data_IF_883870822935
#
_entry.id   IF_883870822935
#
_cell.length_a   1.000
_cell.length_b   1.000
_cell.length_c   1.000
_cell.angle_alpha   90.00
_cell.angle_beta   90.00
_cell.angle_gamma   90.00
#
_symmetry.space_group_name_H-M   'P 1'
#
loop_
_entity.id
_entity.type
_entity.pdbx_description
1 polymer ?
#
# COMPACT_ATOMS: atom_id res chain seq x y z
N UNK A 1 -3.34 23.95 28.50
CA UNK A 1 -3.99 23.60 27.01
C UNK A 1 -3.84 22.02 27.65
N UNK A 2 -5.03 21.52 27.53
CA UNK A 2 -5.01 19.84 27.88
C UNK A 2 -4.39 18.91 26.78
N UNK A 3 -2.99 18.15 27.02
CA UNK A 3 -2.45 17.43 25.81
C UNK A 3 -3.78 16.60 25.01
N UNK A 4 -3.30 16.35 23.73
CA UNK A 4 -4.25 15.57 22.97
C UNK A 4 -3.45 14.25 23.45
N UNK A 5 -4.87 13.10 23.56
CA UNK A 5 -4.59 12.05 23.70
C UNK A 5 -3.91 11.11 22.81
N UNK A 6 -2.83 10.06 23.27
CA UNK A 6 -2.28 9.19 21.91
C UNK A 6 -3.14 8.79 21.18
N UNK A 7 -4.74 8.45 21.24
CA UNK A 7 -5.30 8.09 20.02
C UNK A 7 -5.97 9.21 19.52
N UNK A 8 -5.44 10.39 19.50
CA UNK A 8 -5.52 11.69 18.13
C UNK A 8 -4.49 11.77 17.61
N UNK A 9 -3.46 11.33 18.25
CA UNK A 9 -2.46 11.95 17.51
C UNK A 9 -2.46 10.37 16.19
N UNK A 10 -2.69 8.71 16.64
CA UNK A 10 -2.75 7.49 16.19
C UNK A 10 -3.59 7.86 14.90
N UNK A 11 -4.80 8.55 15.02
CA UNK A 11 -5.90 8.74 13.69
C UNK A 11 -5.25 9.92 12.95
N UNK A 12 -4.88 10.98 13.68
CA UNK A 12 -4.11 11.91 12.60
C UNK A 12 -3.03 11.46 11.53
N UNK A 13 -2.27 10.89 12.38
CA UNK A 13 -0.80 10.12 11.52
C UNK A 13 -1.35 9.36 10.42
N UNK A 14 -2.20 8.26 11.04
CA UNK A 14 -2.79 7.24 9.90
C UNK A 14 -3.24 7.83 8.89
N UNK A 15 -4.37 9.00 9.15
CA UNK A 15 -5.05 9.16 7.92
C UNK A 15 -4.22 10.27 6.71
N UNK A 16 -3.09 11.42 7.72
CA UNK A 16 -2.51 12.00 7.23
C UNK A 16 -1.27 11.21 6.37
N UNK A 17 -1.03 9.66 6.48
CA UNK A 17 -0.33 8.81 5.59
C UNK A 17 -0.99 8.33 4.66
N UNK A 18 -2.34 7.99 4.90
CA UNK A 18 -2.92 7.44 3.70
C UNK A 18 -3.52 8.63 3.00
N UNK A 19 -3.95 9.67 3.07
CA UNK A 19 -4.09 10.86 2.13
C UNK A 19 -3.40 11.06 0.93
N UNK A 20 -1.86 11.22 2.04
CA UNK A 20 0.05 11.38 1.03
C UNK A 20 -0.25 10.06 0.17
N UNK A 21 -0.26 8.92 0.69
CA UNK A 21 0.05 7.83 -0.13
C UNK A 21 -0.92 7.91 -1.51
N UNK A 22 -2.16 8.41 -1.15
CA UNK A 22 -3.74 8.20 -2.33
C UNK A 22 -3.23 9.28 -3.19
N UNK A 23 -2.68 10.53 -2.58
CA UNK A 23 -2.38 11.64 -3.66
C UNK A 23 -0.70 11.38 -4.08
N UNK A 24 0.01 10.69 -3.97
CA UNK A 24 1.90 10.15 -4.99
C UNK A 24 1.26 9.23 -5.83
N UNK A 25 0.51 8.34 -5.25
CA UNK A 25 0.20 7.31 -6.75
C UNK A 25 -1.03 7.94 -7.49
N UNK A 26 -1.72 8.80 -7.64
CA UNK A 26 -3.07 9.10 -8.69
C UNK A 26 -2.01 10.27 -9.18
N UNK A 27 -1.30 11.23 -8.59
CA UNK A 27 -0.30 12.12 -9.29
C UNK A 27 0.00 11.09 -10.41
N UNK A 28 0.89 9.75 -9.98
CA UNK A 28 1.40 8.71 -11.26
C UNK A 28 0.64 8.01 -12.10
N UNK A 29 -1.11 8.17 -12.01
CA UNK A 29 -1.81 7.49 -12.96
C UNK A 29 -2.64 6.50 -12.29
N UNK A 30 -1.82 6.11 -10.75
CA UNK A 30 -1.82 4.54 -10.38
C UNK A 30 -2.80 4.50 -9.22
N UNK A 31 -4.15 4.13 -9.67
CA UNK A 31 -4.97 3.90 -8.27
C UNK A 31 -4.58 3.14 -7.08
N UNK A 32 -5.02 3.12 -6.18
CA UNK A 32 -4.82 2.32 -4.56
C UNK A 32 -4.97 0.65 -4.78
N UNK A 33 -6.15 0.78 -5.61
CA UNK A 33 -6.15 -1.05 -5.89
C UNK A 33 -5.30 -1.12 -7.12
N UNK A 34 -4.80 -0.58 -7.69
CA UNK A 34 -3.98 -0.96 -8.93
C UNK A 34 -2.06 -1.17 -8.54
N UNK A 35 -2.16 -0.06 -7.38
CA UNK A 35 -0.88 -0.68 -6.52
C UNK A 35 -0.77 -2.11 -6.04
N UNK A 36 -2.13 -2.04 -4.93
CA UNK A 36 -1.64 -3.43 -4.34
C UNK A 36 -1.56 -4.55 -5.27
N UNK A 37 -2.33 -4.56 -6.72
CA UNK A 37 -2.43 -5.35 -7.49
C UNK A 37 -0.94 -5.57 -7.83
N UNK A 38 -0.39 -4.49 -8.34
CA UNK A 38 1.22 -4.53 -8.83
C UNK A 38 2.22 -4.89 -7.30
N UNK A 39 1.87 -4.90 -6.15
CA UNK A 39 2.67 -4.96 -5.60
C UNK A 39 2.69 -6.97 -5.28
N UNK A 40 1.12 -7.67 -5.40
CA UNK A 40 1.49 -8.47 -5.20
C UNK A 40 2.37 -8.95 -6.28
N UNK A 41 1.96 -8.85 -7.81
CA UNK A 41 2.52 -8.74 -9.18
C UNK A 41 3.93 -8.99 -9.53
N UNK A 42 4.13 -7.80 -8.39
CA UNK A 42 5.98 -7.59 -7.92
C UNK A 42 6.73 -8.78 -7.97
N UNK A 43 6.10 -9.71 -6.80
CA UNK A 43 6.56 -10.81 -5.79
C UNK A 43 6.73 -12.03 -7.00
N UNK A 44 5.18 -12.62 -7.49
CA UNK A 44 5.01 -13.50 -8.26
C UNK A 44 3.98 -13.28 -9.57
N UNK A 45 3.62 -14.08 -10.56
CA UNK A 45 2.67 -14.28 -11.52
C UNK A 45 1.30 -14.59 -10.39
N UNK A 46 0.17 -14.65 -10.50
CA UNK A 46 -0.86 -14.66 -10.05
C UNK A 46 -2.47 -14.48 -10.70
N UNK A 47 -2.88 -15.69 -10.65
CA UNK A 47 -4.72 -15.58 -11.53
C UNK A 47 -5.43 -14.79 -10.70
N UNK A 48 -6.47 -14.65 -11.28
CA UNK A 48 -7.36 -13.25 -11.24
C UNK A 48 -7.74 -13.70 -9.53
N UNK A 49 -8.15 -14.85 -9.60
CA UNK A 49 -8.77 -15.25 -7.88
C UNK A 49 -7.79 -15.50 -6.85
N UNK A 50 -6.62 -15.74 -7.17
CA UNK A 50 -5.46 -15.15 -6.03
C UNK A 50 -5.37 -13.70 -5.99
N UNK A 51 -5.48 -13.35 -7.18
CA UNK A 51 -5.74 -10.85 -6.98
C UNK A 51 -6.55 -10.65 -6.05
N UNK A 52 -7.57 -11.34 -6.20
CA UNK A 52 -9.13 -10.75 -5.90
C UNK A 52 -9.12 -11.31 -3.80
N UNK A 53 -8.49 -12.32 -3.62
CA UNK A 53 -7.71 -13.08 -2.99
C UNK A 53 -7.17 -11.58 -2.02
N UNK A 54 -6.13 -11.63 -2.41
CA UNK A 54 -4.81 -10.80 -2.09
C UNK A 54 -5.20 -9.72 -1.77
N UNK A 55 -6.47 -8.91 -2.38
CA UNK A 55 -6.80 -7.33 -2.43
C UNK A 55 -8.51 -7.60 -1.27
N UNK A 56 -9.18 -8.93 -1.26
CA UNK A 56 -10.34 -8.95 -0.32
C UNK A 56 -10.04 -8.27 1.09
N UNK A 57 -9.02 -8.20 1.48
CA UNK A 57 -8.81 -7.32 3.10
C UNK A 57 -9.14 -6.00 2.94
N UNK A 58 -9.05 -5.41 2.03
CA UNK A 58 -9.18 -3.72 1.36
C UNK A 58 -10.16 -3.98 0.61
N UNK A 59 -11.48 -4.00 0.59
CA UNK A 59 -12.68 -4.32 -0.51
C UNK A 59 -13.77 -4.01 1.21
N UNK A 60 -14.40 -2.64 0.76
CA UNK A 60 -15.75 -2.66 1.29
C UNK A 60 -16.72 -4.27 1.97
N UNK A 61 -17.09 -4.15 3.00
CA UNK A 61 -17.97 -4.94 2.63
C UNK A 61 -19.07 -4.95 1.85
N UNK A 62 -19.58 -5.56 1.04
CA UNK A 62 -20.73 -5.23 0.16
C UNK A 62 -20.42 -5.02 -1.57
N UNK A 63 -18.82 -4.48 -1.69
CA UNK A 63 -18.54 -3.93 -3.12
C UNK A 63 -18.61 -5.22 -3.95
N UNK A 64 -18.44 -4.98 -5.08
CA UNK A 64 -18.40 -5.66 -6.19
C UNK A 64 -17.28 -5.82 -7.27
N UNK A 65 -16.75 -4.71 -6.61
CA UNK A 65 -14.98 -4.21 -7.12
C UNK A 65 -14.38 -5.81 -7.67
N UNK A 66 -14.12 -5.97 -8.43
CA UNK A 66 -13.01 -6.92 -9.19
C UNK A 66 -11.42 -6.36 -9.41
N UNK A 67 -10.89 -7.29 -9.12
CA UNK A 67 -9.65 -6.77 -9.80
C UNK A 67 -9.40 -7.00 -11.28
N UNK A 68 -10.28 -7.67 -12.11
CA UNK A 68 -10.28 -7.67 -13.24
C UNK A 68 -10.37 -6.44 -13.64
N UNK A 69 -11.13 -5.33 -12.83
CA UNK A 69 -11.56 -3.51 -13.45
C UNK A 69 -10.23 -3.03 -13.59
N UNK A 70 -9.63 -3.60 -12.60
CA UNK A 70 -8.52 -2.41 -12.29
C UNK A 70 -7.17 -2.58 -13.40
N UNK A 71 -6.63 -4.48 -13.67
CA UNK A 71 -6.24 -4.96 -14.32
C UNK A 71 -6.12 -4.60 -15.89
N UNK A 72 -7.41 -4.28 -16.28
CA UNK A 72 -8.33 -3.67 -17.69
C UNK A 72 -6.52 -2.75 -17.72
N UNK A 73 -6.97 -1.60 -17.15
CA UNK A 73 -6.07 -0.42 -17.58
C UNK A 73 -4.83 -0.72 -17.86
N UNK A 74 -4.14 -1.32 -16.74
CA UNK A 74 -2.50 -1.40 -16.46
C UNK A 74 -2.00 -2.25 -17.69
N UNK A 75 -3.12 -3.40 -18.01
CA UNK A 75 -2.64 -3.77 -19.39
C UNK A 75 -2.73 -3.30 -20.75
N UNK A 76 -4.07 -2.35 -20.50
CA UNK A 76 -3.71 -1.47 -22.06
C UNK A 76 -2.51 -0.44 -21.73
N UNK A 77 -2.07 -0.29 -20.61
CA UNK A 77 -0.43 1.01 -20.30
C UNK A 77 0.57 0.19 -20.52
N UNK A 78 0.30 -1.78 -20.72
CA UNK A 78 1.64 -2.35 -21.38
C UNK A 78 2.14 -2.55 -19.87
N UNK A 79 2.08 -2.26 -18.49
CA UNK A 79 2.27 -3.03 -17.06
C UNK A 79 2.44 -3.96 -16.74
N UNK A 80 1.15 -4.38 -17.34
CA UNK A 80 0.64 -6.38 -16.83
C UNK A 80 0.74 -6.81 -18.05
N UNK A 81 1.23 -8.07 -18.24
CA UNK A 81 -0.15 -9.27 -19.18
C UNK A 81 -0.14 -10.21 -18.38
N UNK A 82 -1.14 -10.61 -19.47
CA UNK A 82 -1.88 -12.05 -19.27
C UNK A 82 -1.57 -13.31 -19.58
N UNK A 83 -1.40 -14.45 -19.46
CA UNK A 83 -0.42 -15.61 -20.45
C UNK A 83 -1.55 -16.60 -19.65
N UNK A 84 -2.28 -17.57 -20.68
CA UNK A 84 -3.01 -18.64 -20.17
C UNK A 84 -3.72 -18.58 -18.91
N UNK A 85 -4.59 -17.18 -18.62
CA UNK A 85 -4.69 -16.63 -17.46
C UNK A 85 -4.40 -16.26 -16.17
N UNK A 86 -2.71 -16.45 -16.22
CA UNK A 86 -2.32 -15.87 -14.91
C UNK A 86 -1.43 -14.38 -15.71
N UNK A 87 -1.95 -13.42 -14.02
CA UNK A 87 -1.35 -12.25 -14.49
C UNK A 87 0.11 -12.05 -13.83
N UNK A 88 0.70 -11.24 -14.73
CA UNK A 88 2.37 -11.38 -14.87
C UNK A 88 2.76 -9.64 -15.16
N UNK A 89 3.50 -8.90 -13.76
CA UNK A 89 4.25 -7.85 -14.45
C UNK A 89 5.18 -8.18 -15.52
N UNK A 90 5.24 -6.70 -16.50
CA UNK A 90 6.10 -6.75 -17.46
C UNK A 90 7.16 -6.43 -17.00
N UNK A 91 8.58 -5.98 -17.91
CA UNK A 91 9.66 -5.12 -17.84
C UNK A 91 9.39 -3.74 -17.56
N UNK A 92 8.20 -2.99 -18.71
CA UNK A 92 7.64 -1.85 -18.17
C UNK A 92 7.00 -1.87 -16.78
N UNK A 93 6.37 -2.68 -16.58
CA UNK A 93 5.51 -2.04 -14.99
C UNK A 93 6.13 -2.29 -14.23
N UNK A 94 7.32 -3.09 -14.39
CA UNK A 94 8.32 -3.74 -13.25
C UNK A 94 9.35 -1.88 -13.18
N UNK A 95 9.70 -1.73 -14.05
CA UNK A 95 10.54 -0.36 -13.87
C UNK A 95 9.44 0.86 -13.38
N UNK A 96 8.18 0.98 -13.80
CA UNK A 96 7.27 2.00 -13.35
C UNK A 96 7.37 1.94 -11.61
N UNK A 97 6.75 0.63 -11.60
CA UNK A 97 6.12 0.13 -10.29
C UNK A 97 7.46 0.74 -9.35
N UNK A 98 8.67 -0.18 -9.56
CA UNK A 98 10.09 0.25 -9.06
C UNK A 98 9.88 2.13 -8.55
N UNK A 99 10.27 3.16 -9.79
CA UNK A 99 10.21 4.07 -9.91
C UNK A 99 9.18 5.03 -8.39
N UNK A 100 7.86 4.48 -8.62
CA UNK A 100 6.51 4.67 -7.67
C UNK A 100 6.71 4.02 -5.88
N UNK A 101 7.38 2.98 -6.20
CA UNK A 101 7.81 2.48 -5.11
C UNK A 101 9.19 3.33 -4.04
N UNK A 102 9.63 3.94 -4.82
CA UNK A 102 11.18 5.17 -4.66
C UNK A 102 10.36 6.21 -4.21
N UNK A 103 9.06 6.68 -4.96
CA UNK A 103 8.49 8.00 -4.34
C UNK A 103 7.56 7.36 -3.22
N UNK A 104 7.15 6.48 -2.92
CA UNK A 104 5.99 5.85 -1.83
C UNK A 104 7.21 5.84 -0.63
N UNK A 105 8.47 5.36 -0.62
CA UNK A 105 9.22 4.73 0.23
C UNK A 105 10.10 6.53 0.92
N UNK A 106 10.43 7.83 -0.20
CA UNK A 106 9.74 9.08 0.42
C UNK A 106 9.26 9.07 1.35
N UNK A 107 8.18 8.81 1.04
CA UNK A 107 6.30 9.57 2.19
C UNK A 107 6.95 8.72 3.99
N UNK A 108 7.75 7.16 3.49
CA UNK A 108 8.40 7.24 5.02
C UNK A 108 9.08 7.26 5.20
N UNK A 109 9.89 8.32 4.56
CA UNK A 109 11.46 8.79 5.20
C UNK A 109 10.84 10.17 6.00
N UNK A 110 9.34 11.03 5.57
CA UNK A 110 9.15 12.19 5.96
C UNK A 110 8.50 11.95 7.49
N UNK A 111 8.17 10.32 7.50
CA UNK A 111 7.49 10.50 8.59
C UNK A 111 9.11 10.67 9.69
N UNK A 112 10.25 10.31 9.44
CA UNK A 112 11.61 9.89 10.41
C UNK A 112 12.23 11.29 10.02
N UNK A 113 11.80 12.29 9.59
CA UNK A 113 12.48 13.44 8.65
C UNK A 113 13.13 13.84 9.96
N UNK A 114 12.43 14.25 10.84
CA UNK A 114 12.57 14.98 12.19
C UNK A 114 13.10 14.12 13.37
N UNK A 115 13.31 13.26 13.57
CA UNK A 115 13.40 11.87 14.11
C UNK A 115 15.05 11.63 14.33
N UNK A 116 15.31 11.59 15.19
CA UNK A 116 16.90 10.63 15.15
C UNK A 116 16.55 9.18 14.91
N UNK A 117 17.42 8.57 14.46
CA UNK A 117 17.22 7.03 14.16
C UNK A 117 16.96 6.18 15.97
N UNK A 118 16.91 6.64 16.97
CA UNK A 118 17.02 5.97 17.74
C UNK A 118 15.55 6.44 18.35
N UNK A 119 14.85 7.37 18.11
CA UNK A 119 13.95 8.11 18.75
C UNK A 119 12.34 7.11 17.98
N UNK A 120 12.72 6.93 16.58
CA UNK A 120 12.18 6.40 15.74
C UNK A 120 11.79 4.80 15.86
N UNK A 121 12.95 4.47 15.79
CA UNK A 121 12.99 2.80 16.50
C UNK A 121 12.17 2.83 17.78
N UNK A 122 12.58 3.29 18.92
CA UNK A 122 11.67 3.51 20.14
C UNK A 122 10.50 4.03 19.66
N UNK A 123 9.98 4.59 19.02
CA UNK A 123 8.75 5.11 18.82
C UNK A 123 7.50 4.09 18.28
N UNK A 124 8.59 3.28 17.20
CA UNK A 124 7.80 1.86 16.30
C UNK A 124 7.58 0.81 17.47
N UNK A 125 8.89 0.72 18.68
CA UNK A 125 9.00 -0.19 19.47
C UNK A 125 7.69 0.13 20.18
N UNK A 126 7.44 1.11 20.82
CA UNK A 126 6.25 1.68 21.91
C UNK A 126 5.18 1.00 21.17
N UNK A 127 5.13 1.72 19.86
CA UNK A 127 3.85 1.41 19.00
C UNK A 127 3.11 -0.23 19.17
N UNK A 128 4.13 -0.81 18.76
CA UNK A 128 4.15 -2.43 18.08
C UNK A 128 3.77 -3.29 20.23
N UNK A 129 4.34 -2.71 21.41
CA UNK A 129 3.96 -2.89 22.34
C UNK A 129 2.52 -2.74 22.95
N UNK A 130 2.26 -1.76 22.49
CA UNK A 130 1.07 -1.11 22.35
C UNK A 130 -0.19 -2.09 21.90
N UNK A 131 -0.18 -2.84 20.87
CA UNK A 131 -0.56 -3.62 19.64
C UNK A 131 -0.80 -5.00 20.41
N UNK A 132 0.54 -5.35 20.87
CA UNK A 132 0.61 -6.88 21.01
C UNK A 132 -0.45 -6.70 22.32
N UNK A 133 -0.50 -6.00 23.11
CA UNK A 133 -0.98 -5.51 24.80
C UNK A 133 -2.86 -5.60 24.13
N UNK A 134 -3.02 -5.01 23.12
CA UNK A 134 -4.53 -4.88 22.63
C UNK A 134 -4.73 -6.14 22.33
N UNK A 135 -4.08 -7.06 21.74
CA UNK A 135 -4.25 -8.11 20.99
C UNK A 135 -3.75 -8.69 19.65
N UNK A 136 -2.67 -7.85 19.16
CA UNK A 136 -2.47 -8.13 18.02
C UNK A 136 -1.00 -9.44 18.23
N UNK A 137 -1.25 -10.94 17.43
CA UNK A 137 -0.30 -11.90 17.68
C UNK A 137 -0.19 -12.15 15.74
N UNK A 138 1.90 -11.41 15.69
CA UNK A 138 2.31 -12.14 14.66
C UNK A 138 1.95 -13.25 14.04
#
# INVERSE_FOLDING_TARGET
>A
MAERPIGYWLKLVDRLIDERFAAIIEEHGVTRRQWQLLSVLSASSATLEQLDLAVAPFVEPGSSESAAEHLGELRESGWVTVTDGEYAITERGTIAFTRLSEVVDGLRNSLAKDFTEEEYLTTVNSLERMARNLGYTD
#
